data_IF_816481577031
#
_entry.id   IF_816481577031
#
_cell.length_a   1.000
_cell.length_b   1.000
_cell.length_c   1.000
_cell.angle_alpha   90.00
_cell.angle_beta   90.00
_cell.angle_gamma   90.00
#
_symmetry.space_group_name_H-M   'P 1'
#
loop_
_entity.id
_entity.type
_entity.pdbx_description
1 polymer ?
#
# COMPACT_ATOMS: atom_id res chain seq x y z
N UNK A 1 -9.77 -5.83 -5.02
CA UNK A 1 -8.57 -4.91 -4.02
C UNK A 1 -7.16 -5.16 -3.99
N UNK A 2 -6.77 -4.03 -4.14
CA UNK A 2 -5.33 -3.73 -4.25
C UNK A 2 -4.64 -4.44 -2.90
N UNK A 3 -4.28 -5.90 -2.82
CA UNK A 3 -4.01 -6.54 -1.96
C UNK A 3 -2.32 -7.08 -2.21
N UNK A 4 -1.97 -6.90 -3.13
CA UNK A 4 -0.15 -7.62 -2.88
C UNK A 4 0.33 -6.32 -4.12
N UNK A 5 1.47 -6.52 -3.28
CA UNK A 5 2.21 -5.50 -3.72
C UNK A 5 4.18 -5.81 -3.72
N UNK A 6 5.31 -5.48 -4.62
CA UNK A 6 6.36 -5.91 -4.47
C UNK A 6 7.12 -5.03 -4.02
N UNK A 7 8.60 -4.33 -3.73
CA UNK A 7 9.49 -3.71 -2.95
C UNK A 7 10.60 -4.76 -3.12
N UNK A 8 11.20 -4.60 -4.15
CA UNK A 8 12.55 -5.39 -4.38
C UNK A 8 13.79 -3.69 -3.91
N UNK A 9 13.34 -2.23 -3.92
CA UNK A 9 14.27 -1.28 -3.94
C UNK A 9 14.69 -1.46 -2.25
N UNK A 10 15.96 -1.68 -2.03
CA UNK A 10 16.35 -1.26 -0.93
C UNK A 10 16.33 -0.15 0.10
N UNK A 11 16.42 0.17 1.41
CA UNK A 11 16.54 1.25 2.47
C UNK A 11 17.51 2.33 1.50
N UNK A 12 18.23 1.99 0.91
CA UNK A 12 18.89 3.00 0.37
C UNK A 12 18.37 4.22 -0.44
N UNK A 13 17.89 3.17 -1.31
CA UNK A 13 17.35 3.02 -2.57
C UNK A 13 16.34 3.84 -2.36
N UNK A 14 15.41 3.87 -1.54
CA UNK A 14 13.85 4.53 -0.89
C UNK A 14 14.40 5.43 -0.05
N UNK A 15 15.01 5.72 0.43
CA UNK A 15 15.77 6.74 1.34
C UNK A 15 16.07 8.09 0.20
N UNK A 16 17.23 7.73 -0.85
CA UNK A 16 17.21 8.80 -1.65
C UNK A 16 15.78 8.80 -2.56
N UNK A 17 14.69 8.13 -2.87
CA UNK A 17 13.80 8.69 -3.67
C UNK A 17 13.50 9.16 -2.81
N UNK A 18 12.77 9.19 -1.83
CA UNK A 18 11.48 9.84 -1.18
C UNK A 18 12.00 10.90 -0.49
N UNK A 19 13.18 11.25 -0.27
CA UNK A 19 14.31 12.01 0.48
C UNK A 19 13.94 11.60 2.44
N UNK A 20 13.92 10.90 2.53
CA UNK A 20 14.04 10.43 3.83
C UNK A 20 14.87 10.71 4.86
N UNK A 21 14.73 11.82 5.92
CA UNK A 21 15.59 12.28 6.90
C UNK A 21 16.23 11.67 7.93
N UNK A 22 15.06 10.77 8.53
CA UNK A 22 14.52 10.38 10.11
C UNK A 22 14.23 9.03 9.39
N UNK A 23 14.53 8.32 10.63
CA UNK A 23 14.40 6.74 11.01
C UNK A 23 15.02 5.66 10.25
N UNK A 24 16.16 5.84 9.54
CA UNK A 24 16.74 5.08 8.95
C UNK A 24 17.47 4.05 9.72
N UNK A 25 18.10 4.44 11.02
CA UNK A 25 18.61 3.35 11.97
C UNK A 25 17.98 2.24 12.70
N UNK A 26 16.38 3.35 12.91
CA UNK A 26 15.01 2.41 13.42
C UNK A 26 15.03 1.35 12.51
N UNK A 27 14.79 1.62 11.40
CA UNK A 27 13.60 1.15 11.00
C UNK A 27 14.75 -0.26 9.91
N UNK A 28 14.64 -1.48 10.14
CA UNK A 28 14.90 -2.54 9.57
C UNK A 28 14.08 -3.43 8.09
N UNK A 29 13.90 -3.46 7.16
CA UNK A 29 13.34 -4.55 6.43
C UNK A 29 14.24 -4.70 5.09
N UNK A 30 13.86 -6.12 4.58
CA UNK A 30 14.05 -6.27 3.47
C UNK A 30 13.47 -6.51 2.37
N UNK A 31 14.09 -6.31 1.24
CA UNK A 31 14.07 -6.67 -0.50
C UNK A 31 12.74 -7.71 -0.54
N UNK A 32 11.39 -7.88 -1.34
CA UNK A 32 11.21 -8.80 -1.37
C UNK A 32 9.63 -8.62 -2.69
N UNK A 33 8.95 -9.79 -3.33
CA UNK A 33 8.76 -9.66 -4.50
C UNK A 33 7.29 -10.09 -4.04
N UNK A 34 6.43 -10.29 -2.88
CA UNK A 34 5.63 -10.47 -2.83
C UNK A 34 4.56 -10.45 -1.03
N UNK A 35 4.51 -8.98 -0.99
CA UNK A 35 3.96 -8.29 0.27
C UNK A 35 2.26 -8.60 0.52
N UNK A 36 1.71 -8.52 1.49
CA UNK A 36 0.25 -8.80 1.76
C UNK A 36 -0.17 -8.49 3.09
N UNK A 37 -1.66 -7.99 3.35
CA UNK A 37 -2.21 -7.15 4.06
C UNK A 37 -2.03 -7.84 5.52
N UNK A 38 -1.71 -7.29 6.51
CA UNK A 38 -1.23 -7.79 7.83
C UNK A 38 -0.01 -7.89 7.97
N UNK A 39 0.64 -7.54 6.71
CA UNK A 39 2.45 -7.88 7.14
C UNK A 39 3.07 -5.93 7.80
N UNK A 40 4.10 -6.63 8.26
CA UNK A 40 4.67 -4.90 8.68
C UNK A 40 5.62 -4.58 7.48
N UNK A 41 5.18 -3.48 6.99
CA UNK A 41 5.99 -2.84 5.90
C UNK A 41 6.32 -1.03 5.81
N UNK A 42 7.54 -1.16 5.43
CA UNK A 42 7.76 0.47 5.51
C UNK A 42 7.09 1.36 5.32
N UNK A 43 6.84 2.73 6.27
CA UNK A 43 5.85 3.81 5.21
C UNK A 43 6.65 4.90 5.74
N UNK A 44 6.19 6.27 4.69
CA UNK A 44 6.99 7.09 4.61
C UNK A 44 5.81 8.38 5.01
N UNK A 45 6.17 9.54 6.03
CA UNK A 45 5.57 9.91 6.76
C UNK A 45 5.89 11.21 7.24
N UNK A 46 5.78 12.32 7.75
CA UNK A 46 6.18 13.72 8.49
C UNK A 46 6.20 12.93 9.85
N UNK A 47 7.20 13.47 10.66
CA UNK A 47 7.34 13.70 11.84
C UNK A 47 7.02 14.65 12.39
N UNK A 48 7.17 14.36 13.97
CA UNK A 48 6.85 15.95 14.51
C UNK A 48 7.74 17.02 13.84
N UNK A 49 8.91 16.98 13.79
CA UNK A 49 9.98 18.03 13.09
C UNK A 49 9.51 18.15 11.88
N UNK A 50 8.55 17.85 10.81
CA UNK A 50 7.78 18.20 9.53
C UNK A 50 9.29 17.54 8.69
N UNK A 51 10.08 16.81 9.07
CA UNK A 51 10.78 15.54 8.50
C UNK A 51 9.92 14.42 7.73
N UNK A 52 10.58 14.08 6.79
CA UNK A 52 10.16 12.88 6.02
C UNK A 52 10.83 11.56 6.86
N UNK A 53 9.79 10.58 7.81
CA UNK A 53 10.58 9.84 8.40
C UNK A 53 10.00 8.52 7.84
N UNK A 54 10.82 7.41 7.99
CA UNK A 54 10.39 6.17 7.47
C UNK A 54 10.30 5.10 8.86
N UNK A 55 9.25 4.74 8.74
CA UNK A 55 8.72 3.35 9.97
C UNK A 55 8.03 2.80 9.90
N UNK A 56 8.15 1.45 9.89
CA UNK A 56 7.58 0.01 10.05
C UNK A 56 6.00 0.18 10.30
N UNK A 57 5.44 -0.07 9.95
CA UNK A 57 3.32 0.30 10.11
C UNK A 57 2.82 -1.07 9.69
N UNK A 58 2.31 -1.25 10.27
CA UNK A 58 1.07 -2.70 9.93
C UNK A 58 0.02 -1.86 9.03
N UNK A 59 0.32 -3.20 7.96
CA UNK A 59 -1.13 -2.91 6.66
C UNK A 59 -2.12 -3.58 6.95
N UNK A 60 -3.36 -2.66 7.19
CA UNK A 60 -4.85 -3.26 7.34
C UNK A 60 -5.42 -3.36 8.99
N UNK A 61 -6.29 -2.43 9.18
CA UNK A 61 -6.58 -2.39 10.59
C UNK A 61 -7.79 -3.48 10.42
N UNK A 62 -7.64 -4.57 11.80
CA UNK A 62 -8.39 -5.21 11.94
C UNK A 62 -9.65 -4.45 13.56
N UNK A 63 -10.89 -4.75 12.98
CA UNK A 63 -11.90 -4.23 13.64
C UNK A 63 -12.75 -5.58 14.38
N UNK A 64 -13.50 -5.61 15.62
CA UNK A 64 -13.96 -6.44 16.10
C UNK A 64 -15.40 -6.84 15.40
N UNK A 65 -16.12 -5.99 14.74
CA UNK A 65 -16.98 -5.86 14.25
C UNK A 65 -16.95 -6.66 12.81
N UNK A 66 -16.06 -7.06 11.99
CA UNK A 66 -15.60 -7.46 10.48
C UNK A 66 -14.67 -8.70 10.53
N UNK A 67 -14.96 -9.79 10.03
CA UNK A 67 -14.28 -10.64 9.57
C UNK A 67 -12.97 -10.78 8.85
N UNK A 68 -12.76 -9.40 8.02
CA UNK A 68 -11.93 -9.28 7.49
C UNK A 68 -11.27 -8.14 7.71
N UNK A 69 -9.77 -7.43 7.53
CA UNK A 69 -9.29 -6.67 7.69
C UNK A 69 -9.28 -5.04 6.82
N UNK A 70 -9.25 -4.17 7.62
CA UNK A 70 -9.25 -2.95 6.00
C UNK A 70 -8.17 -2.41 5.78
N UNK A 71 -7.76 -2.70 4.78
CA UNK A 71 -6.32 -2.64 4.36
C UNK A 71 -6.60 -1.76 2.96
N UNK A 72 -7.41 -1.46 2.63
CA UNK A 72 -7.81 -0.30 1.71
C UNK A 72 -8.67 0.85 1.80
N UNK A 73 -8.56 2.34 1.56
CA UNK A 73 -9.33 3.20 1.75
C UNK A 73 -9.67 3.44 0.67
N UNK A 74 -11.29 4.01 0.41
CA UNK A 74 -11.13 4.46 -1.47
C UNK A 74 -11.03 5.79 -0.79
N UNK A 75 -10.48 6.64 -2.44
CA UNK A 75 -9.91 8.00 -2.36
C UNK A 75 -11.08 8.75 -2.51
N UNK A 76 -12.14 8.07 -3.68
CA UNK A 76 -13.23 8.85 -3.69
C UNK A 76 -14.46 9.42 -2.18
N UNK A 77 -14.02 10.61 -1.87
CA UNK A 77 -15.05 11.12 -0.86
C UNK A 77 -14.46 10.66 0.51
N UNK A 78 -13.14 10.51 0.83
CA UNK A 78 -12.52 9.56 2.04
C UNK A 78 -12.69 11.06 2.97
N UNK A 79 -12.22 12.12 2.61
CA UNK A 79 -12.31 13.54 3.54
C UNK A 79 -13.60 13.60 4.33
N UNK A 80 -14.64 13.13 3.78
CA UNK A 80 -15.84 12.73 4.52
C UNK A 80 -16.32 11.41 5.44
N UNK A 81 -15.57 10.66 5.11
CA UNK A 81 -15.54 9.19 5.34
C UNK A 81 -15.35 8.96 7.05
N UNK A 82 -16.34 8.85 7.71
CA UNK A 82 -16.11 8.64 8.99
C UNK A 82 -15.30 8.09 10.18
N UNK A 83 -14.88 6.82 8.88
CA UNK A 83 -13.48 6.39 10.06
C UNK A 83 -12.18 6.49 9.18
N UNK A 84 -12.33 7.52 7.65
CA UNK A 84 -10.52 7.89 7.19
C UNK A 84 -10.51 9.09 7.12
N UNK A 85 -11.28 9.84 7.52
CA UNK A 85 -11.42 11.27 6.86
C UNK A 85 -10.02 12.01 8.28
N UNK A 86 -9.75 11.31 9.41
CA UNK A 86 -9.26 12.16 10.35
C UNK A 86 -7.73 11.93 10.01
N UNK A 87 -7.56 10.62 9.27
CA UNK A 87 -6.58 9.66 9.51
C UNK A 87 -5.70 10.44 7.68
N UNK A 88 -6.97 10.63 6.94
CA UNK A 88 -6.71 11.73 5.51
C UNK A 88 -6.35 13.04 6.11
N UNK A 89 -7.19 13.85 6.80
CA UNK A 89 -6.51 14.96 7.20
C UNK A 89 -4.81 15.03 8.27
N UNK A 90 -4.57 13.99 9.00
CA UNK A 90 -3.46 14.25 9.97
C UNK A 90 -2.43 13.30 9.44
N UNK A 91 -2.99 11.99 8.98
CA UNK A 91 -1.94 10.74 9.11
C UNK A 91 -2.05 10.20 7.58
N UNK A 92 -1.61 11.29 6.28
CA UNK A 92 -1.04 11.11 4.94
C UNK A 92 0.15 10.25 5.08
N UNK A 93 0.29 9.29 4.18
CA UNK A 93 1.66 8.39 4.60
C UNK A 93 1.49 8.13 2.96
N UNK A 94 3.24 7.78 2.76
CA UNK A 94 3.32 7.28 1.45
C UNK A 94 4.06 5.69 1.59
N UNK A 95 3.80 4.42 0.61
CA UNK A 95 3.68 3.20 0.78
C UNK A 95 4.82 3.29 -0.34
N UNK A 96 6.19 3.21 -0.13
CA UNK A 96 7.27 2.94 -1.51
C UNK A 96 6.94 1.20 -1.88
N UNK A 97 7.00 1.08 -3.33
CA UNK A 97 6.31 -0.37 -3.96
C UNK A 97 7.51 -0.55 -5.02
N UNK A 98 7.61 -1.30 -5.94
CA UNK A 98 8.13 -1.20 -7.17
C UNK A 98 7.30 -2.13 -8.59
N UNK A 99 6.50 -2.86 -7.92
CA UNK A 99 5.34 -3.02 -8.56
C UNK A 99 4.10 -3.58 -7.60
N UNK A 100 2.81 -3.88 -8.32
CA UNK A 100 1.48 -4.03 -7.41
C UNK A 100 1.00 -5.17 -8.53
N UNK A 101 0.09 -5.98 -7.88
CA UNK A 101 -0.65 -6.82 -8.21
C UNK A 101 -2.04 -7.29 -7.87
N UNK A 102 -2.80 -7.22 -9.12
CA UNK A 102 -3.95 -7.57 -9.62
C UNK A 102 -4.51 -9.26 -10.33
N UNK A 103 -5.52 -9.62 -9.78
CA UNK A 103 -6.09 -11.04 -10.54
C UNK A 103 -7.47 -10.66 -11.26
N UNK A 104 -7.25 -10.77 -12.55
CA UNK A 104 -8.36 -10.85 -13.36
C UNK A 104 -9.65 -11.63 -13.01
N UNK A 105 -10.67 -11.09 -13.18
CA UNK A 105 -12.10 -12.07 -12.62
C UNK A 105 -12.29 -12.61 -13.82
N UNK A 106 -12.49 -13.90 -13.34
CA UNK A 106 -12.60 -15.48 -14.11
C UNK A 106 -13.95 -16.25 -13.83
N UNK A 107 -15.03 -16.71 -14.58
CA UNK A 107 -15.82 -17.68 -14.33
C UNK A 107 -15.45 -18.41 -12.92
N UNK A 108 -16.25 -18.59 -12.24
CA UNK A 108 -16.13 -19.39 -10.72
C UNK A 108 -15.72 -20.76 -11.05
N UNK A 109 -14.49 -21.15 -10.42
CA UNK A 109 -13.66 -22.22 -10.54
C UNK A 109 -12.97 -22.15 -11.21
N UNK A 110 -12.43 -21.53 -12.63
CA UNK A 110 -11.52 -20.97 -13.11
C UNK A 110 -10.33 -20.10 -12.41
N UNK A 111 -8.92 -20.64 -12.95
CA UNK A 111 -7.97 -19.61 -12.14
C UNK A 111 -7.96 -18.45 -12.48
N UNK A 112 -7.75 -17.29 -12.02
CA UNK A 112 -7.56 -15.77 -12.13
C UNK A 112 -5.95 -15.71 -12.76
N UNK A 113 -6.02 -14.95 -13.83
CA UNK A 113 -4.72 -14.80 -14.33
C UNK A 113 -3.92 -13.61 -12.89
N UNK A 114 -2.79 -13.56 -12.94
CA UNK A 114 -2.30 -12.41 -12.07
C UNK A 114 -1.38 -11.50 -13.15
N UNK A 115 -1.26 -10.50 -12.69
CA UNK A 115 -0.73 -9.24 -13.51
C UNK A 115 -0.25 -8.87 -12.29
N UNK A 116 1.05 -8.20 -13.31
CA UNK A 116 1.66 -7.15 -12.60
C UNK A 116 1.72 -5.99 -13.14
N UNK A 117 1.58 -4.55 -12.50
CA UNK A 117 1.51 -3.05 -12.78
C UNK A 117 2.66 -2.75 -12.45
N UNK A 118 3.83 -1.88 -13.52
CA UNK A 118 4.84 -0.97 -12.47
C UNK A 118 5.01 0.01 -13.46
N UNK A 119 5.31 1.31 -12.67
CA UNK A 119 5.61 2.81 -13.75
C UNK A 119 6.45 2.55 -14.03
N UNK A 120 7.09 3.11 -15.23
CA UNK A 120 8.56 2.38 -15.80
C UNK A 120 9.75 3.72 -15.24
N UNK A 121 10.44 3.85 -15.02
CA UNK A 121 11.13 4.90 -14.41
C UNK A 121 11.27 5.37 -13.32
N UNK A 122 10.13 4.92 -12.77
CA UNK A 122 9.62 4.96 -11.13
C UNK A 122 9.95 3.82 -10.08
N UNK A 123 10.91 3.55 -9.95
CA UNK A 123 11.44 2.19 -9.26
C UNK A 123 11.90 3.19 -7.77
N UNK A 124 11.59 2.98 -6.89
CA UNK A 124 10.36 2.96 -6.41
C UNK A 124 9.46 3.96 -6.57
N UNK A 125 8.05 3.88 -6.60
CA UNK A 125 7.13 4.43 -6.73
C UNK A 125 6.10 4.64 -5.85
N UNK A 126 5.72 5.95 -5.12
CA UNK A 126 4.83 6.09 -3.95
C UNK A 126 3.19 5.65 -3.85
N UNK A 127 2.86 4.78 -3.39
CA UNK A 127 1.62 4.60 -2.87
C UNK A 127 0.91 5.87 -2.11
N UNK A 128 -0.10 6.25 -2.20
CA UNK A 128 -0.97 7.07 -1.47
C UNK A 128 -1.49 5.83 -0.52
N UNK A 129 -1.61 6.69 1.14
CA UNK A 129 -1.63 5.72 1.87
C UNK A 129 -2.30 6.69 3.46
N UNK A 130 -3.29 6.27 3.87
CA UNK A 130 -3.34 6.72 5.07
C UNK A 130 -2.99 6.36 6.48
N UNK A 131 -2.14 6.57 7.53
CA UNK A 131 -2.11 5.70 8.74
C UNK A 131 -2.74 6.55 10.12
N UNK A 132 -3.13 5.84 11.26
CA UNK A 132 -3.20 6.34 12.57
C UNK A 132 -3.29 5.19 13.50
N UNK A 133 -2.82 5.21 14.70
CA UNK A 133 -2.56 4.69 16.04
C UNK A 133 -4.34 3.89 16.13
N UNK A 134 -3.77 3.00 16.37
CA UNK A 134 -5.26 1.80 16.13
C UNK A 134 -4.83 0.23 17.40
N UNK A 135 -5.72 0.90 18.30
CA UNK A 135 -5.99 -0.57 18.92
C UNK A 135 -6.41 -2.07 18.74
N UNK A 136 -5.30 -3.02 18.42
CA UNK A 136 -5.56 -4.47 17.69
C UNK A 136 -6.18 -4.93 19.04
N UNK A 137 -7.75 -5.50 18.23
CA UNK A 137 -8.78 -6.35 19.57
C UNK A 137 -8.38 -7.39 19.77
N UNK A 138 -7.09 -8.11 19.03
CA UNK A 138 -6.76 -9.18 19.62
C UNK A 138 -6.00 -8.99 20.76
N UNK A 139 -4.90 -7.98 20.76
CA UNK A 139 -3.44 -8.14 21.22
C UNK A 139 -3.57 -7.15 22.29
N UNK A 140 -4.47 -6.52 22.19
CA UNK A 140 -5.28 -4.86 23.11
C UNK A 140 -3.88 -3.96 22.69
N UNK A 141 -3.05 -4.24 21.95
CA UNK A 141 -1.71 -3.11 22.10
C UNK A 141 -2.15 -2.11 20.97
N UNK A 142 -1.54 -0.99 21.11
CA UNK A 142 -1.37 0.03 20.13
C UNK A 142 -0.31 -0.10 19.28
N UNK A 143 -0.96 -0.28 17.44
CA UNK A 143 -0.15 -0.06 16.73
C UNK A 143 -0.06 0.96 15.51
N UNK A 144 0.73 1.71 14.89
CA UNK A 144 0.65 2.42 13.79
C UNK A 144 -0.18 1.47 12.94
N UNK A 145 -0.50 1.46 12.73
CA UNK A 145 -1.09 1.14 11.14
C UNK A 145 -1.89 1.65 10.24
N UNK A 146 -1.86 1.25 8.80
CA UNK A 146 -2.09 2.24 7.77
C UNK A 146 -2.96 1.25 6.78
N UNK A 147 -3.59 2.27 5.89
CA UNK A 147 -4.58 1.49 4.74
C UNK A 147 -3.66 2.21 3.23
N UNK A 148 -3.65 1.47 2.39
CA UNK A 148 -3.38 1.91 0.85
C UNK A 148 -4.79 2.41 0.24
N UNK A 149 -4.23 3.62 -0.19
CA UNK A 149 -5.74 4.18 -1.19
C UNK A 149 -5.89 3.74 -2.06
N UNK A 150 -6.89 3.21 -3.03
CA UNK A 150 -7.49 3.09 -3.62
C UNK A 150 -8.98 3.84 -4.64
N UNK A 151 -8.38 4.06 -6.22
CA UNK A 151 -9.63 4.93 -6.84
C UNK A 151 -10.00 4.34 -8.43
N UNK A 152 -10.84 4.67 -9.20
CA UNK A 152 -11.10 4.19 -10.13
C UNK A 152 -9.83 3.76 -10.96
N UNK A 153 -10.24 2.40 -11.65
CA UNK A 153 -8.86 1.64 -12.92
C UNK A 153 -8.83 3.02 -13.98
N UNK A 154 -7.50 2.59 -14.38
CA UNK A 154 -7.10 3.54 -15.86
C UNK A 154 -7.75 2.62 -16.72
N UNK A 155 -7.68 2.44 -18.06
CA UNK A 155 -8.11 2.14 -19.06
C UNK A 155 -7.20 0.72 -19.05
N UNK A 156 -5.92 0.47 -18.64
CA UNK A 156 -5.11 -0.47 -18.51
C UNK A 156 -5.51 -1.22 -17.18
N UNK A 157 -5.99 -0.91 -16.05
CA UNK A 157 -6.05 -1.82 -15.19
C UNK A 157 -7.25 -2.22 -15.29
N UNK A 158 -8.97 -1.46 -16.10
CA UNK A 158 -10.37 -1.23 -15.91
C UNK A 158 -10.54 -3.26 -16.59
N UNK A 159 -9.84 -3.35 -17.39
CA UNK A 159 -10.25 -5.21 -17.77
C UNK A 159 -9.79 -6.27 -16.85
N UNK A 160 -9.38 -5.42 -15.96
CA UNK A 160 -8.55 -6.78 -15.07
C UNK A 160 -8.77 -6.42 -14.03
N UNK A 161 -9.06 -5.65 -13.31
CA UNK A 161 -9.89 -5.28 -11.75
C UNK A 161 -10.50 -4.12 -11.75
N UNK A 162 -11.93 -3.48 -10.93
CA UNK A 162 -12.61 -2.47 -10.58
C UNK A 162 -12.14 -1.89 -10.07
N UNK A 163 -11.02 -1.71 -9.12
CA UNK A 163 -9.85 -0.48 -8.69
C UNK A 163 -8.94 -0.69 -9.02
N UNK A 164 -7.75 0.51 -8.40
CA UNK A 164 -6.42 0.47 -8.81
C UNK A 164 -6.16 2.01 -7.44
N UNK A 165 -5.08 0.72 -7.30
CA UNK A 165 -3.78 1.74 -6.21
C UNK A 165 -3.91 2.94 -6.52
N UNK A 166 -4.04 4.56 -5.91
CA UNK A 166 -3.89 5.58 -6.18
C UNK A 166 -2.14 5.92 -5.56
N UNK A 167 -1.64 5.91 -7.29
CA UNK A 167 -0.24 6.53 -6.77
C UNK A 167 -0.07 8.50 -6.49
N UNK A 168 0.86 8.44 -5.65
CA UNK A 168 1.59 10.24 -5.58
C UNK A 168 2.40 10.35 -6.46
N UNK A 169 2.52 11.28 -7.46
CA UNK A 169 3.90 11.69 -8.17
C UNK A 169 4.78 12.28 -7.33
N UNK A 170 6.58 12.29 -7.72
CA UNK A 170 7.48 12.45 -7.43
C UNK A 170 7.47 13.83 -6.96
N UNK A 171 6.64 14.83 -7.74
CA UNK A 171 6.70 16.13 -7.41
C UNK A 171 5.81 16.58 -6.27
N UNK A 172 4.55 16.02 -6.32
CA UNK A 172 3.20 16.27 -5.65
C UNK A 172 3.57 15.43 -3.81
N UNK A 173 4.94 14.54 -3.69
CA UNK A 173 4.87 14.27 -2.09
C UNK A 173 5.31 15.19 -1.35
N UNK A 174 5.84 16.23 -1.71
CA UNK A 174 6.04 17.53 -0.36
C UNK A 174 4.16 17.84 0.01
N UNK A 175 3.31 18.32 -1.02
CA UNK A 175 1.84 18.92 -0.83
C UNK A 175 1.46 17.51 -0.16
N UNK A 176 1.44 16.47 -0.58
CA UNK A 176 0.71 15.26 -0.10
C UNK A 176 0.76 14.74 1.32
N UNK A 177 2.31 15.18 1.84
CA UNK A 177 2.48 15.17 3.53
C UNK A 177 2.30 15.68 3.95
N UNK A 178 2.09 17.41 3.82
CA UNK A 178 2.30 18.61 4.59
C UNK A 178 1.25 18.24 4.90
N UNK A 179 1.26 18.95 6.93
CA UNK A 179 0.28 19.33 7.57
C UNK A 179 -0.60 20.09 6.69
N UNK A 180 -1.94 20.40 6.53
CA UNK A 180 -3.02 21.18 6.28
C UNK A 180 -4.22 20.89 6.97
N UNK A 181 -5.22 22.36 6.90
CA UNK A 181 -6.46 22.14 7.40
C UNK A 181 -7.46 21.63 6.23
N UNK A 182 -6.86 21.95 4.91
CA UNK A 182 -7.68 21.33 3.73
C UNK A 182 -6.77 20.26 2.94
N UNK A 183 -7.18 18.43 3.35
CA UNK A 183 -6.55 17.58 3.01
C UNK A 183 -6.64 17.68 1.01
N UNK A 184 -5.32 17.11 0.52
CA UNK A 184 -5.33 17.31 -0.87
C UNK A 184 -5.63 16.34 -1.78
N UNK A 185 -7.07 16.57 -1.82
CA UNK A 185 -8.19 15.52 -2.52
C UNK A 185 -7.59 15.38 -4.03
N UNK A 186 -7.23 17.20 -4.47
CA UNK A 186 -7.03 17.33 -5.91
C UNK A 186 -5.61 16.36 -5.99
N UNK A 187 -4.76 15.34 -5.36
CA UNK A 187 -3.85 14.91 -5.47
C UNK A 187 -4.41 13.06 -5.80
N UNK A 188 -5.31 13.12 -5.49
CA UNK A 188 -5.78 11.62 -5.58
C UNK A 188 -6.63 10.98 -6.80
N UNK A 189 -6.05 11.54 -8.11
CA UNK A 189 -6.27 11.00 -9.53
C UNK A 189 -5.78 9.78 -9.91
N UNK A 190 -6.44 9.47 -11.16
CA UNK A 190 -6.15 7.91 -11.22
C UNK A 190 -4.65 8.95 -12.18
N UNK A 191 -4.01 7.36 -12.06
CA UNK A 191 -2.62 7.53 -12.82
C UNK A 191 -2.91 6.98 -14.67
N UNK A 192 -2.63 8.47 -15.24
CA UNK A 192 -2.85 7.65 -16.94
C UNK A 192 -2.50 6.50 -17.29
N UNK A 193 -3.06 6.00 -18.36
CA UNK A 193 -2.39 3.97 -18.87
C UNK A 193 -1.19 4.24 -18.93
N UNK A 194 -0.97 5.07 -20.10
CA UNK A 194 0.48 5.51 -20.46
C UNK A 194 1.93 5.65 -19.73
N UNK A 195 1.41 5.81 -18.28
CA UNK A 195 2.78 6.03 -17.52
C UNK A 195 2.48 4.83 -16.87
N UNK A 196 2.05 3.35 -17.07
CA UNK A 196 2.07 1.95 -16.79
C UNK A 196 2.07 1.39 -17.72
N UNK A 197 2.64 -0.10 -17.09
CA UNK A 197 2.50 -1.03 -17.79
C UNK A 197 1.95 -2.21 -17.20
N UNK A 198 1.95 -3.42 -17.88
CA UNK A 198 1.21 -4.58 -17.58
C UNK A 198 1.88 -5.80 -17.92
N UNK A 199 2.15 -6.63 -16.98
CA UNK A 199 2.27 -8.26 -17.46
C UNK A 199 1.53 -9.16 -16.62
N UNK A 200 1.06 -10.19 -18.02
CA UNK A 200 0.61 -11.35 -17.23
C UNK A 200 2.04 -12.06 -15.83
N UNK A 201 1.89 -12.27 -15.18
CA UNK A 201 2.88 -13.43 -14.08
C UNK A 201 2.15 -14.81 -14.33
N UNK A 202 2.99 -15.49 -14.40
CA UNK A 202 2.43 -17.09 -15.03
C UNK A 202 2.28 -17.49 -13.37
N UNK A 203 1.07 -18.08 -13.38
CA UNK A 203 -0.08 -18.81 -12.77
C UNK A 203 0.75 -20.32 -12.05
N UNK A 204 1.69 -20.45 -12.15
CA UNK A 204 2.05 -21.47 -11.29
C UNK A 204 1.58 -21.60 -9.99
N UNK A 205 0.34 -23.17 -9.77
CA UNK A 205 0.13 -23.37 -8.42
C UNK A 205 1.01 -22.52 -7.03
N UNK A 206 0.29 -21.92 -6.45
CA UNK A 206 0.93 -22.14 -5.29
C UNK A 206 1.07 -23.44 -4.35
N UNK A 207 2.10 -23.91 -4.24
CA UNK A 207 2.35 -25.20 -3.85
C UNK A 207 2.07 -25.22 -2.52
N UNK A 208 0.60 -25.95 -2.49
CA UNK A 208 0.46 -25.96 -0.27
C UNK A 208 1.81 -26.91 -0.39
N UNK A 209 2.51 -26.69 0.00
CA UNK A 209 3.86 -27.37 0.40
C UNK A 209 4.20 -26.71 1.66
N UNK A 210 3.40 -26.24 3.19
CA UNK A 210 4.26 -26.27 4.06
C UNK A 210 3.12 -26.35 5.31
N UNK A 211 2.33 -27.85 5.15
CA UNK A 211 1.88 -28.56 6.18
C UNK A 211 2.49 -30.19 6.27
N UNK A 212 3.63 -30.27 7.14
CA UNK A 212 3.38 -31.86 7.94
C UNK A 212 5.14 -31.70 7.52
N UNK A 213 5.47 -30.98 8.86
CA UNK A 213 6.67 -31.67 9.57
C UNK A 213 6.31 -31.37 11.16
N UNK A 214 5.53 -31.81 11.65
CA UNK A 214 5.34 -32.51 12.95
C UNK A 214 4.20 -33.78 13.29
N UNK A 215 5.25 -34.93 12.47
CA UNK A 215 4.49 -36.05 13.20
C UNK A 215 5.25 -37.33 12.80
N UNK A 216 5.74 -37.87 13.71
CA UNK A 216 6.51 -38.84 14.13
C UNK A 216 7.49 -38.75 14.84
N UNK A 217 7.69 -39.06 16.31
CA UNK A 217 8.13 -39.64 17.46
C UNK A 217 7.64 -39.05 18.99
#
# INVERSE_FOLDING_TARGET
MCGRYQRRSDKQRIAETFAVAAGLDETSFDPGDDFSPQSMQPVIHLNENGERQIEMMRWAFKLSDRPRPLFNARSEGIEHAKFWRDAFLKGRCIVPGDAVFEWQETEKGKKKPKYEFVIPGQEPFGMAAVWKLWKNPKTEHWERTFAVLTGEPNELMAPIHDRMTTFVEPRDYEEYLAPTERPPVHLLRVLPAEKMRARLVDVSPISNKQVSLFDSQ
#
